data_IF_870981659256
#
_entry.id   IF_870981659256
#
_cell.length_a   1.000
_cell.length_b   1.000
_cell.length_c   1.000
_cell.angle_alpha   90.00
_cell.angle_beta   90.00
_cell.angle_gamma   90.00
#
_symmetry.space_group_name_H-M   'P 1'
#
loop_
_entity.id
_entity.type
_entity.pdbx_description
1 polymer ?
#
# COMPACT_ATOMS: atom_id res chain seq x y z
N UNK A 1 -67.49 -37.42 -32.56
CA UNK A 1 -66.43 -36.43 -32.58
C UNK A 1 -66.15 -36.26 -30.92
N UNK A 2 -65.54 -37.04 -30.15
CA UNK A 2 -65.15 -37.54 -28.61
C UNK A 2 -63.99 -36.18 -28.06
N UNK A 3 -64.18 -35.27 -27.56
CA UNK A 3 -63.71 -34.08 -26.58
C UNK A 3 -62.90 -34.91 -25.93
N UNK A 4 -61.25 -35.30 -25.79
CA UNK A 4 -60.35 -35.83 -24.53
C UNK A 4 -60.18 -34.82 -23.72
N UNK A 5 -60.50 -35.02 -22.74
CA UNK A 5 -60.29 -34.15 -21.26
C UNK A 5 -59.16 -34.27 -21.14
N UNK A 6 -58.57 -33.06 -21.12
CA UNK A 6 -57.18 -32.67 -20.95
C UNK A 6 -56.74 -32.91 -19.09
N UNK A 7 -55.59 -33.86 -19.04
CA UNK A 7 -54.80 -33.85 -17.80
C UNK A 7 -54.29 -32.99 -17.26
N UNK A 8 -54.99 -32.90 -15.45
CA UNK A 8 -54.13 -31.89 -15.32
C UNK A 8 -52.96 -31.51 -14.53
N UNK A 9 -52.04 -30.77 -14.61
CA UNK A 9 -50.53 -30.89 -14.37
C UNK A 9 -50.61 -30.61 -12.79
N UNK A 10 -49.98 -31.65 -12.76
CA UNK A 10 -49.84 -31.79 -10.81
C UNK A 10 -48.57 -30.48 -10.30
N UNK A 11 -48.81 -29.56 -9.79
CA UNK A 11 -47.89 -28.01 -9.98
C UNK A 11 -46.87 -29.11 -8.59
N UNK A 12 -45.67 -28.56 -8.60
CA UNK A 12 -45.10 -29.18 -7.99
C UNK A 12 -44.59 -28.35 -6.63
N UNK A 13 -45.05 -28.69 -5.43
CA UNK A 13 -45.37 -27.69 -4.38
C UNK A 13 -43.99 -27.93 -3.39
N UNK A 14 -43.08 -27.19 -3.74
CA UNK A 14 -42.09 -27.15 -2.84
C UNK A 14 -42.10 -27.65 -1.60
N UNK A 15 -40.97 -28.62 -1.23
CA UNK A 15 -40.96 -28.77 0.09
C UNK A 15 -40.98 -27.40 1.39
N UNK A 16 -42.42 -27.72 1.91
CA UNK A 16 -42.39 -26.63 2.85
C UNK A 16 -41.01 -26.99 4.01
N UNK A 17 -40.80 -26.14 4.62
CA UNK A 17 -39.71 -26.09 5.75
C UNK A 17 -40.40 -27.00 6.93
N UNK A 18 -40.32 -28.14 7.18
CA UNK A 18 -40.83 -28.50 8.29
C UNK A 18 -41.33 -27.53 9.58
N UNK A 19 -41.97 -27.87 10.21
CA UNK A 19 -42.59 -26.73 11.25
C UNK A 19 -41.61 -27.57 12.43
N UNK A 20 -41.15 -25.90 12.80
CA UNK A 20 -39.40 -25.76 13.99
C UNK A 20 -40.09 -26.70 15.02
N UNK A 21 -39.75 -27.35 15.69
CA UNK A 21 -39.47 -27.88 17.28
C UNK A 21 -40.19 -26.79 18.42
N UNK A 22 -41.08 -28.09 18.84
CA UNK A 22 -41.53 -26.72 20.08
C UNK A 22 -40.62 -26.63 21.04
N UNK A 23 -40.13 -25.23 20.98
CA UNK A 23 -38.70 -24.65 22.18
C UNK A 23 -38.64 -25.27 23.55
N UNK A 24 -37.97 -26.32 23.65
CA UNK A 24 -37.17 -26.89 24.87
C UNK A 24 -37.39 -25.56 26.16
N UNK A 25 -38.24 -25.73 26.98
CA UNK A 25 -38.44 -24.55 27.99
C UNK A 25 -36.78 -24.59 29.13
N UNK A 26 -35.98 -25.64 29.03
CA UNK A 26 -34.76 -25.93 29.81
C UNK A 26 -33.41 -25.24 29.06
N UNK A 27 -33.58 -24.92 27.66
CA UNK A 27 -32.94 -24.06 26.99
C UNK A 27 -32.68 -22.69 27.23
N UNK A 28 -34.02 -22.04 28.01
CA UNK A 28 -33.73 -20.78 28.30
C UNK A 28 -33.60 -20.59 29.68
N UNK A 29 -32.52 -19.94 30.22
CA UNK A 29 -32.45 -19.51 31.56
C UNK A 29 -33.19 -18.08 32.07
N UNK A 30 -33.72 -17.97 32.08
CA UNK A 30 -34.70 -16.55 32.72
C UNK A 30 -34.11 -16.45 34.39
N UNK A 31 -34.16 -14.86 34.60
CA UNK A 31 -33.92 -13.91 35.78
C UNK A 31 -35.36 -13.85 36.68
N UNK A 32 -35.53 -14.36 37.57
CA UNK A 32 -36.32 -13.77 38.07
C UNK A 32 -36.75 -12.12 38.55
N UNK A 33 -37.49 -11.18 37.68
CA UNK A 33 -37.47 -10.10 38.67
C UNK A 33 -38.30 -9.76 39.71
N UNK A 34 -37.54 -8.76 40.85
CA UNK A 34 -37.82 -8.19 41.65
C UNK A 34 -38.82 -7.44 41.74
N UNK A 35 -39.39 -6.44 40.66
CA UNK A 35 -39.82 -5.29 40.37
C UNK A 35 -40.36 -5.74 39.12
N UNK A 36 -41.66 -5.97 38.60
CA UNK A 36 -42.08 -5.63 37.36
C UNK A 36 -42.73 -4.12 36.87
N UNK A 37 -41.82 -3.52 35.67
CA UNK A 37 -41.62 -2.65 35.01
C UNK A 37 -42.29 -2.77 33.89
N UNK A 38 -43.30 -1.77 33.48
CA UNK A 38 -44.10 -2.21 32.29
C UNK A 38 -43.03 -1.38 30.82
N UNK A 39 -43.01 -1.99 30.02
CA UNK A 39 -41.99 -1.75 29.17
C UNK A 39 -40.73 -1.59 29.29
N UNK A 40 -40.36 -2.32 30.59
CA UNK A 40 -38.51 -2.10 30.52
C UNK A 40 -38.29 -3.28 30.08
N UNK A 41 -37.52 -3.61 28.98
CA UNK A 41 -36.82 -4.75 28.54
C UNK A 41 -35.69 -4.94 29.08
N UNK A 42 -34.95 -5.79 29.91
CA UNK A 42 -33.91 -5.96 30.80
C UNK A 42 -32.93 -6.32 29.85
N UNK A 43 -31.51 -6.42 29.50
CA UNK A 43 -30.56 -6.90 28.69
C UNK A 43 -30.16 -8.28 29.80
N UNK A 44 -30.40 -9.38 29.05
CA UNK A 44 -29.72 -10.49 29.46
C UNK A 44 -30.89 -11.32 30.44
N UNK A 45 -32.03 -10.68 30.45
CA UNK A 45 -33.55 -11.16 31.45
C UNK A 45 -33.37 -12.89 30.79
N UNK A 46 -33.55 -13.05 29.82
CA UNK A 46 -33.55 -14.46 29.43
C UNK A 46 -32.14 -14.84 28.08
N UNK A 47 -31.54 -15.78 28.83
CA UNK A 47 -30.60 -16.46 28.20
C UNK A 47 -30.63 -17.44 27.81
N UNK A 48 -30.18 -17.51 26.05
CA UNK A 48 -30.39 -19.17 26.04
C UNK A 48 -29.15 -20.06 25.71
N UNK A 49 -28.54 -20.37 26.67
CA UNK A 49 -27.60 -21.27 27.56
C UNK A 49 -26.97 -22.18 26.52
N UNK A 50 -28.10 -23.05 25.81
CA UNK A 50 -27.50 -24.54 24.94
C UNK A 50 -27.02 -23.49 23.67
N UNK A 51 -27.64 -22.74 23.02
CA UNK A 51 -27.10 -22.25 21.60
C UNK A 51 -26.13 -21.35 22.33
N UNK A 52 -26.09 -20.39 23.11
CA UNK A 52 -24.64 -19.78 23.17
C UNK A 52 -23.34 -21.02 23.87
N UNK A 53 -23.68 -21.97 24.33
CA UNK A 53 -22.32 -22.97 24.39
C UNK A 53 -22.50 -23.72 22.99
N UNK A 54 -23.27 -24.07 22.12
CA UNK A 54 -22.79 -24.39 20.88
C UNK A 54 -22.49 -24.00 19.95
N UNK A 55 -22.47 -22.59 19.88
CA UNK A 55 -22.14 -21.48 19.38
C UNK A 55 -20.86 -21.12 19.60
N UNK A 56 -20.06 -21.27 21.11
CA UNK A 56 -18.84 -20.97 21.13
C UNK A 56 -17.89 -21.88 21.04
N UNK A 57 -18.33 -23.22 21.22
CA UNK A 57 -17.96 -24.35 20.64
C UNK A 57 -17.71 -24.52 19.25
N UNK A 58 -18.00 -24.07 18.41
CA UNK A 58 -18.81 -23.37 16.92
C UNK A 58 -17.11 -22.80 16.46
N UNK A 59 -17.37 -21.39 17.43
CA UNK A 59 -16.58 -20.75 16.95
C UNK A 59 -14.59 -21.19 17.58
N UNK A 60 -14.37 -22.22 18.73
CA UNK A 60 -13.48 -22.90 19.04
C UNK A 60 -13.09 -23.69 17.83
N UNK A 61 -14.01 -24.55 16.95
CA UNK A 61 -14.09 -25.49 16.15
C UNK A 61 -13.16 -24.67 14.67
N UNK A 62 -13.72 -23.57 14.56
CA UNK A 62 -12.80 -22.36 13.33
C UNK A 62 -11.63 -21.59 13.53
N UNK A 63 -12.01 -21.51 14.81
CA UNK A 63 -10.53 -20.63 15.30
C UNK A 63 -9.49 -21.67 15.42
N UNK A 64 -9.15 -22.21 16.74
CA UNK A 64 -8.51 -22.93 17.73
C UNK A 64 -8.10 -23.79 17.03
N UNK A 65 -8.97 -24.32 16.93
CA UNK A 65 -8.84 -25.93 15.85
C UNK A 65 -8.19 -26.05 14.96
N UNK A 66 -8.29 -24.80 13.99
CA UNK A 66 -7.46 -24.71 13.38
C UNK A 66 -5.92 -24.23 12.90
N UNK A 67 -5.74 -23.39 14.23
CA UNK A 67 -4.67 -22.66 14.75
C UNK A 67 -3.97 -24.19 15.33
N UNK A 68 -4.38 -25.01 15.94
CA UNK A 68 -4.28 -26.44 16.48
C UNK A 68 -3.23 -27.10 15.37
N UNK A 69 -4.20 -27.06 14.30
CA UNK A 69 -3.77 -27.98 13.41
C UNK A 69 -2.66 -27.60 12.54
N UNK A 70 -2.37 -26.42 12.25
CA UNK A 70 -1.31 -25.45 11.91
C UNK A 70 0.52 -25.28 13.01
N UNK A 71 -0.25 -25.32 14.04
CA UNK A 71 1.18 -25.43 15.02
C UNK A 71 2.07 -26.28 14.49
N UNK A 72 2.52 -27.10 14.34
CA UNK A 72 3.40 -27.92 13.21
C UNK A 72 3.68 -28.15 12.37
N UNK A 73 3.01 -26.77 11.70
CA UNK A 73 2.92 -26.50 10.02
C UNK A 73 3.70 -25.33 10.14
N UNK A 74 4.96 -25.26 9.04
CA UNK A 74 5.64 -23.91 8.83
C UNK A 74 5.22 -23.51 7.32
N UNK A 75 4.43 -24.30 7.19
CA UNK A 75 4.03 -23.64 5.67
C UNK A 75 2.72 -23.03 5.46
N UNK A 76 2.70 -21.66 5.26
CA UNK A 76 1.03 -20.87 5.22
C UNK A 76 0.58 -20.40 4.27
N UNK A 77 -0.02 -21.03 3.35
CA UNK A 77 -0.99 -20.21 1.87
C UNK A 77 -1.28 -18.80 1.92
N UNK A 78 -0.42 -18.09 2.18
CA UNK A 78 -1.16 -16.25 1.63
C UNK A 78 -1.32 -16.13 0.23
N UNK A 79 -2.80 -15.57 0.22
CA UNK A 79 -3.44 -15.46 -0.92
C UNK A 79 -3.43 -13.89 -1.15
N UNK A 80 -2.09 -13.61 -1.94
CA UNK A 80 -1.94 -12.57 -2.86
C UNK A 80 -2.69 -11.73 -3.81
N UNK A 81 -3.29 -12.70 -4.16
CA UNK A 81 -4.85 -12.24 -5.57
C UNK A 81 -5.41 -10.61 -5.18
N UNK A 82 -5.45 -9.93 -6.01
CA UNK A 82 -5.75 -8.31 -5.91
C UNK A 82 -7.51 -8.47 -5.37
N UNK A 83 -7.89 -7.84 -4.63
CA UNK A 83 -8.78 -7.55 -3.75
C UNK A 83 -9.60 -8.83 -3.02
N UNK A 84 -8.18 -9.89 -2.74
CA UNK A 84 -9.50 -10.87 -1.79
C UNK A 84 -9.51 -10.90 -0.76
N UNK A 85 -8.56 -10.19 0.30
CA UNK A 85 -8.78 -9.98 1.23
C UNK A 85 -9.77 -8.32 1.83
N UNK A 86 -10.32 -7.61 0.49
CA UNK A 86 -10.83 -6.53 0.70
C UNK A 86 -12.35 -6.73 0.62
N UNK A 87 -13.27 -6.38 1.56
CA UNK A 87 -14.39 -6.18 2.06
C UNK A 87 -15.13 -5.21 1.67
N UNK A 88 -14.54 -4.22 0.71
CA UNK A 88 -15.28 -3.19 -0.30
C UNK A 88 -15.69 -3.68 -1.52
N UNK A 89 -14.93 -4.37 -1.71
CA UNK A 89 -15.17 -4.81 -3.59
C UNK A 89 -15.99 -6.00 -3.66
N UNK A 90 -17.16 -6.19 -4.32
CA UNK A 90 -18.07 -7.14 -5.07
C UNK A 90 -16.91 -8.54 -5.44
N UNK A 91 -17.39 -9.54 -5.64
CA UNK A 91 -16.71 -10.54 -6.54
C UNK A 91 -16.23 -10.66 -7.96
N UNK A 92 -18.06 -9.91 -8.33
CA UNK A 92 -17.03 -9.32 -9.47
C UNK A 92 -16.23 -8.24 -10.19
N UNK A 93 -16.40 -7.34 -9.25
CA UNK A 93 -15.12 -6.30 -9.64
C UNK A 93 -13.61 -7.06 -8.84
N UNK A 94 -13.78 -7.88 -8.13
CA UNK A 94 -12.78 -8.73 -7.60
C UNK A 94 -12.06 -9.54 -8.92
N UNK A 95 -13.08 -10.00 -9.96
CA UNK A 95 -12.42 -11.12 -10.79
C UNK A 95 -12.33 -10.17 -11.92
N UNK A 96 -12.58 -8.75 -12.24
CA UNK A 96 -13.07 -8.13 -13.24
C UNK A 96 -10.96 -7.88 -13.04
N UNK A 97 -10.55 -7.01 -12.14
CA UNK A 97 -9.54 -6.57 -11.72
C UNK A 97 -8.50 -7.80 -11.73
N UNK A 98 -8.65 -9.14 -11.26
CA UNK A 98 -7.45 -9.89 -11.57
C UNK A 98 -7.77 -10.59 -13.29
N UNK A 99 -8.51 -10.23 -13.87
CA UNK A 99 -8.10 -10.30 -15.35
C UNK A 99 -7.46 -9.52 -16.03
N UNK A 100 -7.57 -7.84 -15.33
CA UNK A 100 -6.53 -7.01 -16.32
C UNK A 100 -5.54 -7.29 -15.77
N UNK A 101 -5.31 -7.61 -14.39
CA UNK A 101 -3.72 -7.52 -13.55
C UNK A 101 -3.24 -8.41 -14.44
N UNK A 102 -3.42 -10.26 -14.94
CA UNK A 102 -3.45 -11.16 -15.86
C UNK A 102 -2.71 -10.38 -17.21
N UNK A 103 -3.88 -9.40 -17.97
CA UNK A 103 -3.65 -8.85 -19.17
C UNK A 103 -2.56 -8.43 -19.22
N UNK A 104 -2.47 -7.32 -18.33
CA UNK A 104 -1.38 -6.71 -18.04
C UNK A 104 0.55 -7.26 -17.70
N UNK A 105 0.24 -8.57 -17.22
CA UNK A 105 1.10 -9.46 -16.79
C UNK A 105 1.84 -10.05 -18.36
N UNK A 106 0.59 -10.48 -19.37
CA UNK A 106 0.81 -11.27 -20.86
C UNK A 106 1.62 -10.00 -21.01
N UNK A 107 1.22 -8.41 -21.51
CA UNK A 107 1.41 -7.59 -22.23
C UNK A 107 2.95 -7.56 -22.14
N UNK A 108 2.90 -7.31 -20.58
CA UNK A 108 4.14 -6.61 -20.18
C UNK A 108 5.68 -7.33 -20.57
N UNK A 109 5.05 -8.77 -21.02
CA UNK A 109 6.29 -9.88 -21.53
C UNK A 109 6.85 -10.35 -20.17
N UNK A 110 7.48 -11.60 -20.18
CA UNK A 110 7.99 -12.49 -19.51
C UNK A 110 9.57 -11.71 -19.04
N UNK A 111 10.28 -11.72 -18.13
CA UNK A 111 11.09 -11.39 -17.58
C UNK A 111 12.36 -12.57 -18.53
N UNK A 112 12.17 -13.65 -19.20
CA UNK A 112 12.55 -14.66 -19.83
C UNK A 112 12.23 -14.03 -21.46
N UNK A 113 11.25 -13.04 -22.00
CA UNK A 113 10.85 -13.20 -23.51
C UNK A 113 12.00 -12.24 -23.71
N UNK A 114 13.19 -13.07 -24.12
CA UNK A 114 14.20 -12.04 -24.75
C UNK A 114 13.67 -11.68 -26.47
N UNK A 115 13.97 -10.14 -26.51
CA UNK A 115 13.73 -9.95 -27.82
C UNK A 115 14.23 -10.71 -28.67
N UNK A 116 13.83 -11.38 -29.99
CA UNK A 116 14.31 -12.45 -30.99
C UNK A 116 15.04 -11.29 -31.95
N UNK A 117 14.96 -9.88 -32.22
CA UNK A 117 15.90 -9.39 -32.75
C UNK A 117 16.85 -8.74 -31.63
N UNK A 118 18.03 -9.22 -32.29
CA UNK A 118 19.37 -8.50 -31.57
C UNK A 118 19.81 -6.88 -31.84
N UNK A 119 19.21 -5.95 -31.51
CA UNK A 119 18.81 -4.43 -31.54
C UNK A 119 20.32 -4.51 -31.65
N UNK A 120 21.37 -4.10 -32.36
CA UNK A 120 22.73 -3.49 -32.56
C UNK A 120 23.25 -2.85 -30.74
N UNK A 121 22.28 -1.83 -31.11
CA UNK A 121 22.12 -1.09 -29.82
C UNK A 121 22.34 -1.94 -27.99
N UNK A 122 22.32 -2.93 -27.83
CA UNK A 122 22.17 -4.09 -26.94
C UNK A 122 23.10 -5.02 -27.23
N UNK A 123 24.63 -4.33 -27.78
CA UNK A 123 25.72 -5.54 -27.75
C UNK A 123 26.30 -4.98 -26.19
N UNK A 124 26.43 -6.55 -25.32
CA UNK A 124 27.41 -6.67 -24.22
C UNK A 124 28.63 -5.50 -24.21
N UNK A 125 28.89 -4.43 -24.10
CA UNK A 125 30.02 -4.10 -24.17
C UNK A 125 30.99 -3.58 -22.65
N UNK A 126 31.92 -3.55 -22.27
CA UNK A 126 32.77 -3.30 -21.35
C UNK A 126 33.43 -2.44 -21.42
N UNK A 127 34.04 -1.69 -20.99
CA UNK A 127 35.25 0.09 -21.06
C UNK A 127 34.92 0.07 -23.09
N UNK A 128 33.58 0.25 -23.41
CA UNK A 128 33.50 0.65 -25.07
C UNK A 128 33.69 -0.26 -26.11
N UNK A 129 34.35 -1.49 -26.00
CA UNK A 129 34.61 -2.63 -26.38
C UNK A 129 33.61 -3.87 -26.62
N UNK A 130 32.76 -4.25 -27.77
CA UNK A 130 32.01 -5.71 -27.69
C UNK A 130 32.64 -7.08 -26.55
N UNK A 131 32.00 -7.37 -25.51
CA UNK A 131 32.84 -8.60 -25.67
C UNK A 131 32.73 -10.14 -26.00
N UNK A 132 31.62 -10.22 -26.89
CA UNK A 132 31.90 -10.67 -28.25
C UNK A 132 33.30 -11.08 -29.17
N UNK A 133 34.11 -9.56 -29.17
CA UNK A 133 35.10 -9.69 -29.84
C UNK A 133 35.89 -9.80 -28.58
N UNK A 134 35.94 -10.09 -27.58
CA UNK A 134 37.40 -9.71 -26.57
C UNK A 134 37.27 -11.39 -26.64
N UNK A 135 38.95 -11.04 -27.00
CA UNK A 135 39.78 -12.78 -26.75
C UNK A 135 39.96 -13.18 -25.52
N UNK A 136 39.35 -14.17 -25.39
CA UNK A 136 39.23 -14.67 -24.04
C UNK A 136 39.85 -16.18 -23.89
N UNK A 137 40.52 -16.18 -25.35
CA UNK A 137 41.76 -17.44 -24.98
C UNK A 137 42.91 -16.74 -24.69
N UNK A 138 43.14 -15.44 -24.23
CA UNK A 138 44.33 -15.62 -23.94
C UNK A 138 44.81 -15.63 -22.63
N UNK A 139 43.77 -15.96 -21.71
CA UNK A 139 43.50 -15.56 -20.55
C UNK A 139 42.88 -17.21 -20.22
N UNK A 140 42.66 -18.07 -20.64
CA UNK A 140 42.20 -19.31 -20.57
C UNK A 140 43.04 -20.74 -21.36
N UNK A 141 43.93 -20.81 -20.74
CA UNK A 141 44.87 -22.21 -21.40
C UNK A 141 46.40 -22.89 -20.58
N UNK A 142 46.46 -22.70 -18.97
CA UNK A 142 47.19 -23.42 -18.48
C UNK A 142 46.40 -24.57 -17.59
N UNK A 143 46.93 -25.43 -17.77
CA UNK A 143 46.48 -26.91 -16.90
C UNK A 143 46.27 -26.55 -15.43
N UNK A 144 45.17 -26.67 -14.54
CA UNK A 144 44.69 -26.55 -13.22
C UNK A 144 45.62 -27.65 -13.19
N UNK A 145 47.11 -27.10 -12.54
CA UNK A 145 47.32 -28.18 -11.42
C UNK A 145 48.87 -27.31 -10.68
N UNK A 146 48.86 -26.26 -9.52
CA UNK A 146 49.30 -25.94 -9.01
C UNK A 146 48.87 -24.45 -8.25
N UNK A 147 48.44 -23.73 -7.22
CA UNK A 147 48.92 -22.76 -6.58
C UNK A 147 48.21 -21.50 -6.66
N UNK A 148 46.97 -21.87 -5.94
CA UNK A 148 45.70 -20.55 -5.92
C UNK A 148 46.67 -18.98 -5.48
N UNK A 149 47.58 -18.55 -5.56
CA UNK A 149 48.59 -17.68 -4.70
C UNK A 149 49.06 -16.79 -6.17
N UNK A 150 49.05 -17.42 -7.34
CA UNK A 150 49.51 -16.42 -8.36
C UNK A 150 48.47 -15.36 -9.24
N UNK A 151 47.06 -15.81 -8.90
CA UNK A 151 46.14 -15.06 -9.47
C UNK A 151 45.82 -13.98 -9.19
N UNK A 152 46.24 -13.59 -7.54
CA UNK A 152 45.97 -12.28 -7.31
C UNK A 152 46.69 -11.40 -8.03
N UNK A 153 48.20 -11.25 -8.55
CA UNK A 153 48.66 -10.46 -9.04
C UNK A 153 48.70 -9.91 -10.37
N UNK A 154 48.27 -10.52 -11.03
CA UNK A 154 48.10 -10.07 -12.32
C UNK A 154 46.90 -9.65 -12.23
N UNK A 155 45.52 -10.00 -12.06
CA UNK A 155 44.56 -9.31 -12.47
C UNK A 155 44.51 -7.50 -12.52
N UNK A 156 44.66 -6.91 -13.64
CA UNK A 156 44.49 -5.90 -13.75
C UNK A 156 43.65 -4.89 -13.19
N UNK A 157 43.67 -4.11 -12.37
CA UNK A 157 42.56 -3.35 -11.64
C UNK A 157 41.17 -2.61 -12.53
N UNK A 158 41.99 -2.42 -13.98
CA UNK A 158 41.10 -2.11 -14.84
C UNK A 158 39.64 -3.16 -15.20
N UNK A 159 40.11 -3.78 -14.89
CA UNK A 159 38.56 -5.08 -15.63
C UNK A 159 38.07 -5.89 -14.13
N UNK A 160 38.43 -5.38 -12.86
CA UNK A 160 37.66 -5.52 -11.87
C UNK A 160 36.48 -5.28 -11.74
N UNK A 161 35.25 -5.72 -12.35
CA UNK A 161 34.14 -5.24 -12.36
C UNK A 161 33.61 -5.46 -10.86
N UNK A 162 33.12 -4.31 -10.38
CA UNK A 162 32.56 -3.78 -9.16
C UNK A 162 33.90 -3.29 -7.61
N UNK A 163 33.71 -2.09 -7.37
CA UNK A 163 34.01 -1.60 -6.52
C UNK A 163 34.41 -0.23 -6.34
N UNK A 164 33.19 0.45 -6.39
CA UNK A 164 33.36 2.00 -5.83
C UNK A 164 32.19 1.73 -4.69
N UNK A 165 33.63 2.46 -3.34
CA UNK A 165 33.06 2.69 -2.34
C UNK A 165 31.62 2.82 -1.84
N UNK A 166 31.24 1.85 -1.37
CA UNK A 166 30.22 1.70 -0.09
C UNK A 166 30.39 0.77 0.80
N UNK A 167 31.06 1.39 2.08
CA UNK A 167 31.38 0.57 3.20
C UNK A 167 29.97 -0.13 3.81
N UNK A 168 30.25 -1.49 3.80
CA UNK A 168 29.21 -1.99 4.34
C UNK A 168 28.94 -1.79 6.06
N UNK A 169 28.44 -0.93 6.41
CA UNK A 169 27.35 -1.25 7.82
C UNK A 169 26.53 -1.78 7.68
N UNK A 170 26.39 -3.51 8.57
CA UNK A 170 25.48 -4.14 8.30
C UNK A 170 23.75 -3.66 8.68
N UNK A 171 22.72 -4.58 8.61
CA UNK A 171 21.13 -4.32 8.99
C UNK A 171 20.76 -4.66 10.45
N UNK A 172 20.84 -3.48 11.35
CA UNK A 172 20.10 -4.08 12.55
C UNK A 172 19.21 -2.74 13.30
N UNK A 173 17.63 -3.34 13.10
CA UNK A 173 17.29 -2.36 14.71
C UNK A 173 15.86 -1.90 13.65
N UNK A 174 14.95 -2.77 14.43
CA UNK A 174 13.46 -1.85 14.46
C UNK A 174 14.01 -0.69 15.36
N UNK A 175 12.95 0.77 15.37
CA UNK A 175 12.96 1.19 15.97
C UNK A 175 11.72 2.12 15.69
N UNK A 176 10.39 2.01 15.85
CA UNK A 176 9.82 1.82 17.41
C UNK A 176 9.84 3.33 17.63
N UNK A 177 9.49 4.31 17.72
CA UNK A 177 9.21 5.61 18.36
C UNK A 177 9.75 6.40 19.02
N UNK A 178 9.99 7.56 18.97
CA UNK A 178 9.85 8.54 19.50
C UNK A 178 10.40 9.58 18.48
N UNK A 179 9.36 11.13 19.22
CA UNK A 179 9.26 11.86 20.09
C UNK A 179 10.08 13.33 19.96
N UNK A 180 9.57 13.83 19.14
CA UNK A 180 10.24 15.21 19.47
C UNK A 180 9.14 16.07 20.18
N UNK A 181 9.93 16.23 21.37
CA UNK A 181 9.59 17.00 22.64
C UNK A 181 10.43 18.44 22.73
N UNK A 182 9.94 19.32 22.70
CA UNK A 182 10.36 20.51 23.66
C UNK A 182 9.01 21.71 23.15
N UNK A 183 8.14 22.14 23.92
CA UNK A 183 8.13 22.55 25.31
C UNK A 183 6.56 23.07 25.77
N UNK A 184 6.02 22.36 27.00
CA UNK A 184 4.63 23.21 27.04
C UNK A 184 3.77 22.07 27.96
N UNK A 185 4.71 22.19 28.89
CA UNK A 185 3.86 22.21 30.52
C UNK A 185 2.99 21.23 30.82
N UNK A 186 3.39 19.86 31.77
CA UNK A 186 2.01 19.41 32.15
C UNK A 186 1.12 20.00 33.10
N UNK A 187 -0.24 19.20 32.60
CA UNK A 187 -1.68 19.06 33.56
C UNK A 187 -2.14 17.81 33.12
N UNK A 188 -1.82 16.34 34.37
CA UNK A 188 -2.50 15.43 34.39
C UNK A 188 -4.12 15.85 34.33
N UNK A 189 -4.70 14.80 33.08
CA UNK A 189 -5.29 13.91 33.54
C UNK A 189 -6.38 14.29 32.05
N UNK A 190 -6.10 13.26 31.17
CA UNK A 190 -7.40 12.28 30.61
C UNK A 190 -7.20 11.35 29.34
N UNK A 191 -7.51 10.67 28.89
CA UNK A 191 -6.84 10.08 27.89
C UNK A 191 -7.12 10.26 26.66
N UNK A 192 -6.38 9.97 25.62
CA UNK A 192 -6.45 11.08 24.28
C UNK A 192 -7.48 10.24 23.67
N UNK A 193 -8.54 11.37 23.28
CA UNK A 193 -9.86 11.34 22.40
C UNK A 193 -9.03 11.40 21.32
N UNK A 194 -9.31 10.95 20.32
CA UNK A 194 -8.80 10.86 18.82
C UNK A 194 -9.63 12.54 18.42
N UNK A 195 -9.10 12.89 17.96
CA UNK A 195 -9.53 14.56 17.26
C UNK A 195 -10.99 14.26 16.73
N UNK A 196 -11.80 14.88 16.66
CA UNK A 196 -12.92 14.37 15.63
C UNK A 196 -12.82 15.33 14.73
N UNK A 197 -13.48 14.19 13.11
CA UNK A 197 -12.90 14.63 11.56
C UNK A 197 -13.26 16.45 11.66
N UNK A 198 -14.61 16.75 12.51
CA UNK A 198 -14.62 18.33 12.31
C UNK A 198 -13.52 19.16 12.77
N UNK A 199 -12.94 18.83 13.84
CA UNK A 199 -11.57 19.44 14.39
C UNK A 199 -10.84 19.33 13.26
N UNK A 200 -10.45 18.50 12.71
CA UNK A 200 -9.34 17.76 11.75
C UNK A 200 -9.80 18.64 10.19
N UNK A 201 -11.03 18.43 10.02
CA UNK A 201 -10.79 19.72 9.17
C UNK A 201 -11.04 21.04 9.06
N UNK A 202 -11.62 21.58 10.16
CA UNK A 202 -11.13 23.14 10.67
C UNK A 202 -9.75 23.63 10.82
N UNK A 203 -8.58 22.41 11.15
CA UNK A 203 -7.34 22.80 11.28
C UNK A 203 -6.88 22.80 9.64
N UNK A 204 -7.24 21.82 8.69
CA UNK A 204 -7.14 21.83 7.40
C UNK A 204 -7.23 22.88 6.84
N UNK A 205 -8.68 23.31 7.13
CA UNK A 205 -9.33 24.80 6.25
C UNK A 205 -8.30 25.92 6.97
N UNK A 206 -7.71 26.06 8.11
CA UNK A 206 -7.47 27.54 9.35
C UNK A 206 -5.82 26.95 7.98
N UNK A 207 -5.14 26.48 8.30
CA UNK A 207 -3.76 26.24 7.37
C UNK A 207 -3.83 26.42 6.26
N UNK A 208 -4.69 25.41 5.32
CA UNK A 208 -4.88 25.88 3.84
C UNK A 208 -5.08 27.72 3.28
N UNK A 209 -5.98 28.81 4.46
CA UNK A 209 -6.05 29.68 4.15
C UNK A 209 -4.93 30.64 4.68
N UNK A 210 -4.22 29.99 5.78
CA UNK A 210 -2.83 30.69 6.37
C UNK A 210 -2.07 30.75 5.48
N UNK A 211 -1.72 29.67 4.62
CA UNK A 211 -0.34 29.34 3.07
C UNK A 211 -1.51 30.03 2.12
N UNK A 212 -2.40 30.31 1.81
CA UNK A 212 -3.07 31.08 1.09
C UNK A 212 -2.58 32.69 0.85
N UNK A 213 -2.82 33.22 1.97
CA UNK A 213 -2.96 34.35 2.66
C UNK A 213 -0.76 34.51 2.49
N UNK A 214 -0.26 34.19 2.99
CA UNK A 214 0.94 34.66 3.04
C UNK A 214 1.69 34.30 1.72
N UNK A 215 1.36 33.26 0.69
CA UNK A 215 1.47 33.11 -0.81
C UNK A 215 0.67 34.48 -1.58
N UNK A 216 -0.50 34.83 -0.98
CA UNK A 216 -0.42 36.75 -1.76
C UNK A 216 0.58 37.65 -1.06
N UNK A 217 0.78 37.43 0.41
CA UNK A 217 1.59 38.95 0.96
C UNK A 217 2.81 38.49 -0.27
N UNK A 218 3.26 37.60 -0.33
CA UNK A 218 4.76 36.99 -0.48
C UNK A 218 4.93 37.68 -2.16
N UNK A 219 3.66 37.71 -3.12
CA UNK A 219 3.31 38.43 -4.60
C UNK A 219 3.36 39.90 -4.24
N UNK A 220 2.86 40.17 -3.69
CA UNK A 220 1.99 41.55 -3.19
C UNK A 220 3.58 42.50 -2.83
N UNK A 221 4.45 42.06 -1.81
CA UNK A 221 5.70 42.37 -1.70
C UNK A 221 6.83 41.99 -3.08
N UNK A 222 6.29 41.02 -3.82
CA UNK A 222 7.23 40.66 -4.88
C UNK A 222 7.41 42.30 -5.48
N UNK A 223 5.94 42.22 -5.84
CA UNK A 223 5.38 43.54 -6.73
C UNK A 223 5.97 44.56 -6.31
N UNK A 224 5.48 45.05 -5.12
CA UNK A 224 6.04 46.14 -4.71
C UNK A 224 7.50 46.52 -4.63
N UNK A 225 8.43 45.48 -4.52
CA UNK A 225 9.68 45.25 -4.39
C UNK A 225 10.10 45.99 -6.23
N UNK A 226 9.19 45.10 -6.95
CA UNK A 226 9.40 45.12 -8.41
C UNK A 226 9.32 46.37 -9.57
N UNK A 227 8.36 47.23 -8.14
CA UNK A 227 7.65 48.89 -8.65
C UNK A 227 8.49 49.47 -8.04
N UNK A 228 9.47 49.33 -7.14
CA UNK A 228 10.56 50.18 -6.72
C UNK A 228 11.51 50.53 -7.31
N UNK A 229 12.12 49.02 -7.77
CA UNK A 229 13.05 48.71 -8.65
C UNK A 229 13.32 49.32 -9.46
N UNK A 230 11.66 49.65 -10.84
CA UNK A 230 11.47 50.27 -11.95
C UNK A 230 11.79 52.00 -11.87
N UNK A 231 10.63 52.12 -10.77
CA UNK A 231 10.54 53.99 -10.30
C UNK A 231 12.73 54.32 -9.89
N UNK A 232 13.10 53.40 -9.36
CA UNK A 232 14.41 53.53 -9.14
C UNK A 232 15.42 53.38 -10.21
N UNK A 233 15.42 52.65 -11.37
CA UNK A 233 15.74 52.52 -12.63
C UNK A 233 15.19 53.72 -13.18
N UNK A 234 13.82 54.39 -13.55
CA UNK A 234 13.31 54.78 -14.18
C UNK A 234 14.37 56.55 -13.78
N UNK A 235 14.60 56.82 -12.37
CA UNK A 235 15.05 57.98 -11.93
C UNK A 235 16.65 57.80 -12.51
N UNK A 236 17.10 56.51 -12.29
CA UNK A 236 18.64 56.68 -12.86
C UNK A 236 18.96 56.54 -14.28
N UNK A 237 18.11 56.61 -14.99
CA UNK A 237 17.85 56.57 -16.92
C UNK A 237 17.91 58.24 -16.57
N UNK A 238 16.73 58.46 -16.07
CA UNK A 238 16.31 60.09 -16.09
C UNK A 238 17.88 61.18 -15.90
N UNK A 239 18.34 60.14 -14.89
CA UNK A 239 20.07 61.22 -14.78
C UNK A 239 20.89 60.66 -15.53
N UNK A 240 20.65 60.32 -16.42
CA UNK A 240 21.80 60.09 -18.19
C UNK A 240 22.70 59.17 -17.38
N UNK A 241 23.31 58.13 -16.04
CA UNK A 241 24.17 57.74 -15.86
C UNK A 241 24.37 56.24 -16.51
N UNK A 242 23.42 55.69 -17.28
CA UNK A 242 23.12 54.87 -18.22
C UNK A 242 23.84 54.83 -19.68
N UNK A 243 23.48 55.60 -19.75
CA UNK A 243 23.93 56.86 -21.44
C UNK A 243 25.29 56.04 -21.79
N UNK A 244 26.28 55.69 -21.23
CA UNK A 244 28.07 54.89 -20.72
C UNK A 244 28.11 53.72 -21.16
N UNK A 245 26.67 52.92 -20.92
CA UNK A 245 26.37 51.51 -20.70
C UNK A 245 26.01 51.26 -22.02
N UNK A 246 24.78 51.65 -22.54
CA UNK A 246 24.08 51.36 -23.81
C UNK A 246 25.01 51.28 -24.79
N UNK A 247 25.49 50.49 -25.41
CA UNK A 247 26.13 51.35 -26.92
C UNK A 247 24.95 50.56 -27.89
N UNK A 248 24.74 51.59 -28.83
CA UNK A 248 24.05 52.23 -29.80
C UNK A 248 24.17 50.40 -30.57
N UNK A 249 23.30 49.89 -30.75
CA UNK A 249 22.82 48.51 -32.05
C UNK A 249 22.92 48.95 -33.26
N UNK A 250 24.00 49.94 -33.70
CA UNK A 250 24.40 50.39 -34.98
C UNK A 250 25.31 51.32 -35.72
N UNK A 251 26.36 51.08 -34.94
CA UNK A 251 27.65 52.05 -35.69
C UNK A 251 28.92 50.64 -35.01
#
# INVERSE_FOLDING_TARGET
>A
MAKAKGGKRKAFRGRRAAPEAPENPFERLSNKKRFDILGRKVKGETRETGKLRSAAAEKRKNTLLVEYKQLRKANAFVDRRFGENDKTMTEEEKSLLRLQKQRLFDVAGGKFALPEEEDPRHVLTHGGRSLADQDWGAYGGGDFEGDDEAWADAADPALSFGGGLFERAEPRLERATEGGEEDGLATASQPAKKRSHAEIMAEVVGKAKAFKAARQQQRDDDAAEAEALDEAFSSLAAQGALKNLTVAKGE
#
